data_IF_619247952212
#
_entry.id   IF_619247952212
#
_cell.length_a   1.000
_cell.length_b   1.000
_cell.length_c   1.000
_cell.angle_alpha   90.00
_cell.angle_beta   90.00
_cell.angle_gamma   90.00
#
_symmetry.space_group_name_H-M   'P 1'
#
loop_
_entity.id
_entity.type
_entity.pdbx_description
1 polymer ?
#
# COMPACT_ATOMS: atom_id res chain seq x y z
N UNK A 1 -31.86 17.55 9.10
CA UNK A 1 -30.79 17.38 8.16
C UNK A 1 -29.72 16.16 8.07
N UNK A 2 -29.66 15.08 7.13
CA UNK A 2 -29.43 14.08 7.09
C UNK A 2 -27.79 13.79 7.17
N UNK A 3 -27.17 13.67 8.15
CA UNK A 3 -25.53 14.11 8.35
C UNK A 3 -24.81 12.74 7.65
N UNK A 4 -24.57 13.31 6.41
CA UNK A 4 -24.06 12.24 5.24
C UNK A 4 -22.43 11.88 5.27
N UNK A 5 -21.97 11.04 6.32
CA UNK A 5 -20.82 10.70 6.16
C UNK A 5 -19.96 11.78 4.90
N UNK A 6 -18.44 12.06 4.96
CA UNK A 6 -17.90 12.53 3.98
C UNK A 6 -17.43 11.06 3.38
N UNK A 7 -17.06 11.01 2.18
CA UNK A 7 -16.36 9.98 1.09
C UNK A 7 -15.24 9.75 1.72
N UNK A 8 -14.64 10.53 2.74
CA UNK A 8 -12.87 9.98 3.14
C UNK A 8 -13.57 9.06 4.72
N UNK A 9 -14.51 9.61 5.29
CA UNK A 9 -14.86 8.72 6.48
C UNK A 9 -15.62 7.50 6.12
N UNK A 10 -16.48 7.12 5.00
CA UNK A 10 -16.66 6.24 4.31
C UNK A 10 -15.84 5.29 3.69
N UNK A 11 -14.66 5.28 3.24
CA UNK A 11 -13.91 4.91 2.41
C UNK A 11 -12.72 4.12 3.38
N UNK A 12 -12.41 5.15 4.78
CA UNK A 12 -11.55 4.92 5.71
C UNK A 12 -11.53 3.52 6.32
N UNK A 13 -13.83 3.77 6.82
CA UNK A 13 -13.95 2.41 7.20
C UNK A 13 -14.11 1.10 6.94
N UNK A 14 -14.55 1.33 5.02
CA UNK A 14 -14.55 0.24 4.46
C UNK A 14 -13.24 -0.52 3.95
N UNK A 15 -12.49 0.34 3.84
CA UNK A 15 -10.64 -0.19 3.79
C UNK A 15 -10.22 -0.58 4.69
N UNK A 16 -10.37 -0.58 6.15
CA UNK A 16 -9.71 -0.59 7.37
C UNK A 16 -10.53 -1.65 8.00
N UNK A 17 -11.94 -2.27 7.47
CA UNK A 17 -12.81 -3.30 8.35
C UNK A 17 -11.83 -4.80 8.60
N UNK A 18 -11.29 -4.97 7.46
CA UNK A 18 -10.71 -5.97 7.57
C UNK A 18 -9.39 -6.41 7.35
N UNK A 19 -8.21 -5.29 7.86
CA UNK A 19 -6.83 -5.64 7.17
C UNK A 19 -6.22 -6.83 6.99
N UNK A 20 -6.93 -7.71 7.74
CA UNK A 20 -5.95 -9.29 7.86
C UNK A 20 -6.67 -10.00 6.45
N UNK A 21 -8.35 -9.93 6.65
CA UNK A 21 -8.64 -10.85 5.29
C UNK A 21 -8.08 -9.99 3.88
N UNK A 22 -7.83 -8.68 3.98
CA UNK A 22 -7.40 -8.12 2.35
C UNK A 22 -5.35 -8.64 2.37
N UNK A 23 -5.00 -8.38 3.26
CA UNK A 23 -3.58 -8.98 3.29
C UNK A 23 -3.60 -10.57 2.61
N UNK A 24 -4.57 -11.26 2.91
CA UNK A 24 -4.67 -12.80 2.90
C UNK A 24 -5.02 -13.26 1.52
N UNK A 25 -6.35 -12.38 1.11
CA UNK A 25 -7.23 -12.68 -0.40
C UNK A 25 -7.09 -11.93 -1.40
N UNK A 26 -6.87 -10.23 -1.15
CA UNK A 26 -6.57 -9.48 -2.02
C UNK A 26 -5.28 -8.59 -2.51
N UNK A 27 -4.47 -8.37 -1.54
CA UNK A 27 -3.20 -7.85 -1.36
C UNK A 27 -1.95 -8.54 -2.50
N UNK A 28 -2.19 -9.73 -2.45
CA UNK A 28 -1.14 -10.84 -3.56
C UNK A 28 -1.32 -10.45 -4.56
N UNK A 29 -2.57 -10.33 -5.19
CA UNK A 29 -3.11 -10.28 -6.69
C UNK A 29 -2.73 -9.47 -7.65
N UNK A 30 -1.95 -8.17 -6.80
CA UNK A 30 -1.48 -7.06 -7.64
C UNK A 30 0.43 -7.05 -7.59
N UNK A 31 1.02 -8.46 -7.08
CA UNK A 31 2.13 -8.59 -6.91
C UNK A 31 3.02 -8.48 -8.25
N UNK A 32 2.34 -8.56 -9.39
CA UNK A 32 2.82 -8.65 -10.75
C UNK A 32 3.43 -6.82 -10.81
N UNK A 33 1.76 -6.30 -11.30
CA UNK A 33 2.03 -4.68 -11.13
C UNK A 33 3.15 -4.36 -9.94
N UNK A 34 3.37 -4.24 -8.89
CA UNK A 34 4.19 -3.72 -7.84
C UNK A 34 5.59 -4.15 -8.71
N UNK A 35 5.97 -5.68 -8.96
CA UNK A 35 7.40 -5.92 -9.47
C UNK A 35 7.70 -4.83 -10.62
N UNK A 36 6.40 -4.80 -11.17
CA UNK A 36 6.79 -3.71 -12.55
C UNK A 36 6.96 -2.58 -12.32
N UNK A 37 6.74 -2.20 -11.28
CA UNK A 37 6.60 -0.73 -10.88
C UNK A 37 8.02 -0.18 -10.16
N UNK A 38 8.49 -1.36 -9.59
CA UNK A 38 10.15 -1.65 -8.75
C UNK A 38 10.91 -1.21 -10.17
N UNK A 39 10.81 -2.27 -10.63
CA UNK A 39 11.82 -2.96 -12.29
C UNK A 39 11.60 -1.21 -12.87
N UNK A 40 10.67 -0.26 -12.91
CA UNK A 40 11.06 0.94 -13.48
C UNK A 40 11.52 2.02 -13.11
N UNK A 41 11.20 2.08 -11.60
CA UNK A 41 11.48 3.06 -11.03
C UNK A 41 12.71 2.66 -10.48
N UNK A 42 13.77 2.18 -10.33
CA UNK A 42 15.23 1.20 -9.99
C UNK A 42 15.67 1.92 -8.98
N UNK A 43 15.04 2.34 -7.97
CA UNK A 43 15.44 2.87 -6.63
C UNK A 43 16.67 2.44 -5.97
N UNK A 44 17.32 3.64 -6.03
CA UNK A 44 18.94 3.34 -5.17
C UNK A 44 18.84 3.10 -3.82
N UNK A 45 19.74 2.32 -3.13
CA UNK A 45 20.08 1.96 -1.73
C UNK A 45 19.97 3.40 -1.43
N UNK A 46 19.18 3.88 0.03
CA UNK A 46 19.16 4.66 0.49
C UNK A 46 17.83 5.84 0.24
N UNK A 47 17.11 5.38 -1.09
CA UNK A 47 15.87 6.30 -1.59
C UNK A 47 15.46 6.37 -0.34
N UNK A 48 15.01 7.59 0.09
CA UNK A 48 13.32 7.95 0.90
C UNK A 48 11.98 7.73 -0.19
N UNK A 49 11.48 6.81 0.52
CA UNK A 49 9.91 6.18 -0.63
C UNK A 49 8.79 6.28 0.45
N UNK A 50 7.91 6.83 0.42
CA UNK A 50 6.78 7.06 0.99
C UNK A 50 5.31 6.08 0.55
N UNK A 51 5.07 4.60 0.67
CA UNK A 51 3.61 4.19 0.55
C UNK A 51 2.76 4.85 1.61
N UNK A 52 2.29 5.92 0.40
CA UNK A 52 1.00 6.37 0.92
C UNK A 52 -0.43 5.59 0.47
N UNK A 53 -1.16 5.10 1.61
CA UNK A 53 -2.15 3.91 1.71
C UNK A 53 -1.76 2.45 1.28
N UNK A 54 -0.26 2.22 2.45
CA UNK A 54 0.59 1.01 2.29
C UNK A 54 -0.45 -0.24 2.44
N UNK A 55 -2.02 -0.17 3.38
CA UNK A 55 -1.97 -1.25 3.12
C UNK A 55 -2.14 -2.17 3.87
N UNK A 56 -1.54 -3.71 4.14
CA UNK A 56 -0.92 -4.51 4.87
C UNK A 56 0.60 -4.38 4.54
N UNK A 57 0.83 -3.89 4.25
CA UNK A 57 2.76 -3.49 4.00
C UNK A 57 3.08 -4.06 2.49
N UNK A 58 2.80 -4.91 1.77
CA UNK A 58 2.86 -5.77 0.66
C UNK A 58 4.35 -4.69 -0.44
N UNK A 59 3.52 -3.44 -0.69
CA UNK A 59 4.62 -2.94 -1.91
C UNK A 59 5.83 -2.54 -0.82
N UNK A 60 5.34 -1.59 0.52
CA UNK A 60 6.74 -0.78 0.94
C UNK A 60 7.63 -2.44 1.32
N UNK A 61 7.28 -3.37 1.51
CA UNK A 61 8.17 -4.59 1.73
C UNK A 61 8.99 -4.98 0.79
N UNK A 62 8.39 -4.82 -0.42
CA UNK A 62 8.79 -5.23 -1.58
C UNK A 62 10.03 -4.05 -2.43
N UNK A 63 9.35 -2.48 -1.56
CA UNK A 63 10.72 -1.44 -1.92
C UNK A 63 11.60 -1.66 -1.01
N UNK A 64 11.01 -2.00 0.21
CA UNK A 64 12.57 -1.96 1.12
C UNK A 64 13.57 -3.27 0.69
N UNK A 65 13.21 -4.00 0.20
CA UNK A 65 14.00 -5.07 -0.45
C UNK A 65 14.94 -4.78 -1.42
N UNK A 66 14.64 -3.25 -2.07
CA UNK A 66 15.47 -2.73 -3.32
C UNK A 66 16.48 -1.71 -2.21
N UNK A 67 16.69 -1.73 -0.62
CA UNK A 67 17.97 -1.19 -0.60
C UNK A 67 16.91 0.31 0.19
N UNK A 68 15.44 0.61 -0.32
CA UNK A 68 15.08 1.85 0.01
C UNK A 68 14.45 2.26 1.36
N UNK A 69 15.09 3.09 1.92
CA UNK A 69 13.98 3.75 3.06
C UNK A 69 12.96 4.02 3.20
N UNK A 70 11.76 3.33 3.83
CA UNK A 70 10.47 3.26 3.22
C UNK A 70 9.78 3.11 4.50
N UNK A 71 9.00 4.20 4.19
CA UNK A 71 7.81 4.84 5.47
C UNK A 71 6.75 4.61 4.74
N UNK A 72 6.08 3.50 5.23
CA UNK A 72 3.99 2.83 5.43
C UNK A 72 3.16 3.96 5.68
#
# INVERSE_FOLDING_TARGET
MSDTASNAAVQGELWSSDPRAWARTAEGRILPLYERILQRLQPESGTRHLDAGCGAGLFASLAARTGADVTG
#
